data_IF_418654892156
#
_entry.id   IF_418654892156
#
_cell.length_a   1.000
_cell.length_b   1.000
_cell.length_c   1.000
_cell.angle_alpha   90.00
_cell.angle_beta   90.00
_cell.angle_gamma   90.00
#
_symmetry.space_group_name_H-M   'P 1'
#
loop_
_entity.id
_entity.type
_entity.pdbx_description
1 polymer ?
#
# COMPACT_ATOMS: atom_id res chain seq x y z
N UNK A 1 -1.53 -25.74 -36.22
CA UNK A 1 -2.43 -25.57 -34.56
C UNK A 1 -1.42 -25.90 -33.63
N UNK A 2 -0.79 -24.54 -32.98
CA UNK A 2 -0.08 -24.67 -31.81
C UNK A 2 -0.71 -24.38 -30.41
N UNK A 3 -0.86 -25.16 -29.90
CA UNK A 3 -1.17 -25.58 -28.49
C UNK A 3 0.23 -26.03 -27.32
N UNK A 4 1.12 -25.23 -27.20
CA UNK A 4 2.08 -25.57 -26.12
C UNK A 4 1.85 -24.82 -25.14
N UNK A 5 0.96 -26.28 -24.20
CA UNK A 5 0.83 -26.08 -22.62
C UNK A 5 2.36 -25.79 -21.77
N UNK A 6 2.35 -24.23 -21.25
CA UNK A 6 2.82 -23.74 -20.26
C UNK A 6 1.85 -23.36 -19.11
N UNK A 7 1.43 -24.18 -18.54
CA UNK A 7 0.27 -23.68 -17.26
C UNK A 7 1.14 -24.45 -15.94
N UNK A 8 1.77 -23.53 -15.49
CA UNK A 8 2.47 -24.41 -13.78
C UNK A 8 3.30 -23.85 -13.37
N UNK A 9 4.19 -23.36 -13.61
CA UNK A 9 5.18 -23.28 -12.83
C UNK A 9 5.36 -21.99 -11.68
N UNK A 10 5.43 -22.23 -10.81
CA UNK A 10 5.12 -20.93 -9.60
C UNK A 10 6.37 -20.35 -9.25
N UNK A 11 6.83 -18.90 -9.03
CA UNK A 11 8.01 -18.70 -9.08
C UNK A 11 8.09 -18.52 -7.30
N UNK A 12 9.55 -18.92 -7.29
CA UNK A 12 10.56 -19.32 -5.96
C UNK A 12 10.16 -18.14 -4.62
N UNK A 13 9.08 -18.85 -4.00
CA UNK A 13 8.66 -17.79 -2.80
C UNK A 13 7.28 -17.94 -2.78
N UNK A 14 6.50 -18.75 -3.01
CA UNK A 14 5.36 -19.03 -3.17
C UNK A 14 4.66 -19.40 -1.88
N UNK A 15 3.92 -18.93 -0.69
CA UNK A 15 3.18 -19.13 0.00
C UNK A 15 2.30 -20.33 0.15
N UNK A 16 2.78 -21.87 0.70
CA UNK A 16 2.43 -23.17 0.65
C UNK A 16 1.08 -22.97 1.16
N UNK A 17 -0.52 -22.59 1.17
CA UNK A 17 -1.68 -22.68 1.35
C UNK A 17 -2.34 -23.95 0.39
N UNK A 18 -2.03 -24.85 0.38
CA UNK A 18 -3.28 -25.82 -0.54
C UNK A 18 -4.75 -25.81 -0.37
N UNK A 19 -5.17 -24.60 -1.32
CA UNK A 19 -6.78 -24.07 -1.05
C UNK A 19 -7.53 -25.34 -1.82
N UNK A 20 -6.99 -26.80 -2.02
CA UNK A 20 -8.12 -27.18 -2.72
C UNK A 20 -7.54 -28.67 -2.32
N UNK A 21 -9.16 -29.50 -1.34
CA UNK A 21 -9.48 -31.13 -0.65
C UNK A 21 -9.07 -32.03 -1.95
N UNK A 22 -9.22 -32.58 -1.32
CA UNK A 22 -8.39 -34.11 -2.04
C UNK A 22 -9.91 -34.55 -3.05
N UNK A 23 -10.63 -33.96 -3.33
CA UNK A 23 -11.87 -33.86 -4.35
C UNK A 23 -11.38 -32.75 -5.58
N UNK A 24 -10.99 -31.88 -5.37
CA UNK A 24 -11.04 -30.77 -6.00
C UNK A 24 -11.53 -29.67 -5.75
N UNK A 25 -11.84 -29.26 -5.03
CA UNK A 25 -12.63 -28.36 -4.37
C UNK A 25 -11.76 -27.15 -3.66
N UNK A 26 -12.31 -25.87 -3.91
CA UNK A 26 -11.57 -24.94 -2.88
C UNK A 26 -12.44 -24.93 -2.15
N UNK A 27 -11.55 -25.45 -0.41
CA UNK A 27 -12.13 -25.42 0.82
C UNK A 27 -12.49 -23.99 0.89
N UNK A 28 -13.77 -23.49 1.63
CA UNK A 28 -13.87 -21.96 2.22
C UNK A 28 -13.80 -22.17 3.46
N UNK A 29 -12.89 -21.03 3.77
CA UNK A 29 -11.96 -21.39 5.10
C UNK A 29 -13.04 -21.02 6.45
N UNK A 30 -12.42 -21.34 7.93
CA UNK A 30 -13.20 -20.85 8.38
C UNK A 30 -13.99 -19.93 9.22
N UNK A 31 -15.04 -18.88 9.35
CA UNK A 31 -15.59 -18.08 9.43
C UNK A 31 -14.62 -16.95 10.84
N UNK A 32 -14.11 -17.42 11.38
CA UNK A 32 -13.52 -16.83 12.60
C UNK A 32 -12.07 -16.36 11.39
N UNK A 33 -11.41 -16.00 10.71
CA UNK A 33 -10.44 -15.77 9.62
C UNK A 33 -11.38 -14.94 8.50
N UNK A 34 -12.23 -14.21 8.96
CA UNK A 34 -11.96 -12.69 7.86
C UNK A 34 -11.18 -12.15 8.16
N UNK A 35 -10.13 -12.72 7.25
CA UNK A 35 -9.08 -11.82 6.94
C UNK A 35 -9.44 -10.38 6.33
N UNK A 36 -9.41 -8.95 6.82
CA UNK A 36 -9.80 -8.39 6.01
C UNK A 36 -9.21 -7.95 5.03
N UNK A 37 -9.85 -7.89 3.42
CA UNK A 37 -9.52 -7.92 2.95
C UNK A 37 -9.52 -6.49 2.14
N UNK A 38 -8.24 -5.88 2.85
CA UNK A 38 -7.15 -4.47 2.08
C UNK A 38 -7.43 -4.64 0.57
N UNK A 39 -7.49 -3.56 0.01
CA UNK A 39 -8.04 -3.62 -1.47
C UNK A 39 -7.53 -3.65 -2.01
N UNK A 40 -7.80 -3.33 -4.17
CA UNK A 40 -6.93 -3.00 -5.09
C UNK A 40 -7.48 -1.49 -4.43
N UNK A 41 -6.93 -0.82 -5.44
CA UNK A 41 -6.91 0.56 -6.02
C UNK A 41 -8.39 0.97 -6.87
N UNK A 42 -9.03 1.38 -6.60
CA UNK A 42 -10.36 1.70 -7.16
C UNK A 42 -9.87 1.75 -8.38
N UNK A 43 -9.15 2.56 -9.98
CA UNK A 43 -8.81 2.24 -10.86
C UNK A 43 -8.20 0.84 -11.66
N UNK A 44 -7.52 0.35 -10.62
CA UNK A 44 -7.16 -1.08 -10.82
C UNK A 44 -8.00 -2.21 -10.54
N UNK A 45 -8.72 -2.17 -9.34
CA UNK A 45 -10.25 -3.15 -9.55
C UNK A 45 -10.92 -2.79 -10.70
N UNK A 46 -11.21 -1.54 -11.63
CA UNK A 46 -11.38 -1.53 -12.32
C UNK A 46 -11.31 -1.74 -14.15
N UNK A 47 -9.92 -2.52 -13.93
CA UNK A 47 -9.39 -2.56 -14.89
C UNK A 47 -9.10 -1.31 -15.85
N UNK A 48 -8.79 0.02 -15.14
CA UNK A 48 -8.35 1.22 -16.29
C UNK A 48 -7.53 1.46 -16.12
N UNK A 49 -6.70 0.20 -17.26
CA UNK A 49 -5.03 0.81 -17.28
C UNK A 49 -4.70 1.31 -17.85
N UNK A 50 -4.85 1.93 -18.92
CA UNK A 50 -4.51 3.08 -19.12
C UNK A 50 -4.89 4.65 -18.33
N UNK A 51 -5.24 4.72 -17.59
CA UNK A 51 -5.39 6.02 -16.91
C UNK A 51 -4.17 5.71 -15.84
N UNK A 52 -2.84 5.26 -15.86
CA UNK A 52 -1.66 5.13 -15.82
C UNK A 52 -0.79 4.38 -16.46
N UNK A 53 -1.13 3.34 -17.31
CA UNK A 53 0.05 3.35 -18.09
C UNK A 53 -0.26 3.12 -19.57
N UNK A 54 0.99 3.45 -20.59
CA UNK A 54 0.79 3.05 -22.31
C UNK A 54 0.00 1.83 -22.51
N UNK A 55 -0.82 1.68 -23.32
CA UNK A 55 -1.32 0.74 -24.21
C UNK A 55 0.06 0.61 -24.99
N UNK A 56 -0.41 -0.84 -25.37
CA UNK A 56 0.63 -1.71 -26.50
C UNK A 56 2.07 -2.47 -25.56
N UNK A 57 1.87 -2.79 -24.74
CA UNK A 57 2.62 -3.76 -24.08
C UNK A 57 3.53 -3.23 -23.47
N UNK A 58 3.99 -1.99 -23.00
CA UNK A 58 5.42 -1.32 -22.66
C UNK A 58 5.03 -0.98 -21.23
N UNK A 59 4.03 -1.37 -20.29
CA UNK A 59 3.78 -0.95 -19.26
C UNK A 59 4.50 0.25 -18.44
N UNK A 60 4.52 0.94 -19.65
CA UNK A 60 5.88 2.86 -19.36
C UNK A 60 3.72 3.91 -18.29
N UNK A 61 4.38 4.08 -17.87
CA UNK A 61 3.42 5.19 -17.15
C UNK A 61 3.31 6.54 -18.27
N UNK A 62 1.59 7.04 -18.20
CA UNK A 62 1.71 8.29 -18.96
C UNK A 62 2.14 9.07 -18.71
N UNK A 63 2.39 9.75 -17.75
CA UNK A 63 3.32 10.69 -16.86
C UNK A 63 4.23 10.46 -15.93
N UNK A 64 5.60 10.89 -15.73
CA UNK A 64 6.34 11.01 -14.27
C UNK A 64 5.68 10.34 -13.18
N UNK A 65 5.45 9.21 -12.06
CA UNK A 65 5.00 8.76 -11.12
C UNK A 65 4.78 10.02 -9.95
N UNK A 66 5.52 11.14 -10.11
CA UNK A 66 5.65 11.87 -9.00
C UNK A 66 4.55 13.08 -9.09
N UNK A 67 4.07 12.92 -10.48
CA UNK A 67 2.44 13.90 -10.81
C UNK A 67 1.71 12.57 -10.72
N UNK A 68 1.49 11.81 -11.26
CA UNK A 68 0.07 10.67 -11.58
C UNK A 68 -0.39 10.50 -11.19
N UNK A 69 0.03 10.85 -9.38
CA UNK A 69 -1.05 10.35 -8.37
C UNK A 69 -1.50 11.63 -8.43
N UNK A 70 -1.16 12.72 -8.24
CA UNK A 70 -2.48 14.05 -7.87
C UNK A 70 -2.61 14.37 -9.47
N UNK A 71 -2.49 13.53 -10.43
CA UNK A 71 -3.79 13.54 -11.88
C UNK A 71 -4.92 13.18 -11.03
N UNK A 72 -5.58 12.75 -9.94
CA UNK A 72 -6.65 12.40 -9.65
C UNK A 72 -7.02 12.41 -7.99
N UNK A 73 -6.25 12.53 -7.44
CA UNK A 73 -5.52 12.87 -5.68
C UNK A 73 -5.23 14.28 -5.58
N UNK A 74 -6.45 14.94 -4.91
CA UNK A 74 -5.94 16.25 -4.31
C UNK A 74 -5.47 15.72 -2.81
N UNK A 75 -4.62 16.03 -3.04
CA UNK A 75 -4.28 15.77 -1.39
C UNK A 75 -3.55 16.95 -0.67
N UNK A 76 -3.55 17.48 0.55
CA UNK A 76 -2.99 18.52 1.07
C UNK A 76 -1.36 18.54 1.04
N UNK A 77 -1.22 19.09 0.53
CA UNK A 77 0.62 19.90 0.27
C UNK A 77 0.42 21.55 0.44
N UNK A 78 -0.12 22.25 0.94
CA UNK A 78 -0.82 23.32 1.57
C UNK A 78 -0.52 23.56 2.40
N UNK A 79 0.22 22.65 3.63
CA UNK A 79 0.20 23.29 4.81
C UNK A 79 2.21 22.95 5.19
N UNK A 80 2.14 24.06 6.44
CA UNK A 80 3.45 24.36 7.15
C UNK A 80 4.52 23.33 7.23
N UNK A 81 3.89 21.96 6.84
CA UNK A 81 5.04 20.96 7.24
C UNK A 81 4.19 19.68 6.59
N UNK A 82 4.95 19.63 5.51
CA UNK A 82 4.57 18.73 4.15
C UNK A 82 6.08 17.39 4.83
N UNK A 83 5.20 16.18 4.66
CA UNK A 83 6.23 14.84 5.36
C UNK A 83 7.04 14.79 4.15
N UNK A 84 8.36 14.64 3.90
CA UNK A 84 9.63 14.18 3.45
C UNK A 84 8.90 13.44 1.62
N UNK A 85 8.30 12.43 2.27
CA UNK A 85 8.25 11.08 0.72
C UNK A 85 7.04 12.25 0.15
N UNK A 86 6.06 12.76 0.57
CA UNK A 86 5.01 13.72 0.03
C UNK A 86 5.56 14.77 -0.86
N UNK A 87 6.35 15.64 -0.16
CA UNK A 87 7.06 16.65 -0.75
C UNK A 87 8.06 16.36 -1.99
N UNK A 88 8.26 15.42 -2.36
CA UNK A 88 8.96 14.57 -3.81
C UNK A 88 8.42 13.87 -4.42
N UNK A 89 6.77 13.66 -4.46
CA UNK A 89 5.81 13.04 -5.05
C UNK A 89 6.24 11.44 -5.02
N UNK A 90 6.94 11.00 -3.74
CA UNK A 90 6.99 9.91 -3.35
C UNK A 90 6.04 8.63 -2.77
N UNK A 91 4.79 8.67 -3.65
CA UNK A 91 3.85 8.47 -3.02
C UNK A 91 3.92 6.68 -2.85
N UNK A 92 4.68 5.81 -4.03
CA UNK A 92 4.71 4.49 -3.52
C UNK A 92 5.58 4.28 -2.71
N UNK A 93 6.45 5.35 -1.94
CA UNK A 93 7.01 4.51 -0.82
C UNK A 93 6.35 4.29 0.43
N UNK A 94 5.21 4.05 0.13
CA UNK A 94 4.15 3.98 1.63
C UNK A 94 2.81 3.57 0.46
N UNK A 95 2.21 3.67 -0.80
CA UNK A 95 0.95 2.74 -1.20
C UNK A 95 1.56 2.07 -2.11
N UNK A 96 0.95 1.30 -2.34
CA UNK A 96 0.83 0.52 -3.34
C UNK A 96 -0.59 0.62 -4.35
N UNK A 97 -0.19 1.17 -5.88
CA UNK A 97 -1.13 1.26 -7.11
C UNK A 97 -1.91 0.38 -7.66
N UNK A 98 -2.12 -0.38 -7.21
CA UNK A 98 -2.79 -1.71 -7.49
C UNK A 98 -3.49 -2.35 -6.30
N UNK A 99 -2.70 -2.40 -5.24
CA UNK A 99 -3.74 -3.21 -4.25
C UNK A 99 -2.40 -3.92 -3.44
N UNK A 100 -3.23 -3.56 -1.68
CA UNK A 100 -2.09 -4.51 -0.85
C UNK A 100 -3.04 -4.94 0.36
N UNK A 101 -2.42 -5.94 0.71
CA UNK A 101 -2.87 -6.56 2.45
C UNK A 101 -3.07 -5.83 3.56
N UNK A 102 -2.83 -3.84 3.20
CA UNK A 102 -2.79 -3.23 4.44
C UNK A 102 -3.89 -2.01 4.27
N UNK A 103 -4.45 -1.73 5.40
CA UNK A 103 -5.36 -0.58 5.27
C UNK A 103 -4.78 0.67 4.24
N UNK A 104 -5.58 1.31 3.59
CA UNK A 104 -4.98 2.59 2.54
C UNK A 104 -3.92 2.60 1.36
N UNK A 105 -4.02 0.80 1.23
CA UNK A 105 -2.51 0.46 0.29
C UNK A 105 -1.51 0.74 0.95
N UNK A 106 -1.23 0.62 2.45
CA UNK A 106 0.13 1.07 2.36
C UNK A 106 0.81 -0.46 2.07
N UNK A 107 2.06 -0.23 2.31
CA UNK A 107 3.65 -1.19 1.79
C UNK A 107 3.46 -2.27 2.97
N UNK A 108 3.00 -2.00 4.00
CA UNK A 108 3.15 -2.73 4.73
C UNK A 108 1.80 -2.11 6.32
N UNK A 109 2.48 -2.74 7.66
CA UNK A 109 1.25 -2.41 8.77
C UNK A 109 1.66 -1.21 9.15
N UNK A 110 1.36 0.18 9.70
CA UNK A 110 1.29 1.70 9.21
C UNK A 110 2.62 2.09 10.64
N UNK A 111 2.51 1.05 11.78
CA UNK A 111 2.99 1.18 12.87
C UNK A 111 4.61 1.00 12.43
N UNK A 112 4.45 -0.66 11.74
CA UNK A 112 6.15 -0.96 11.32
C UNK A 112 6.57 -0.20 10.46
N UNK A 113 5.48 0.40 9.45
CA UNK A 113 6.32 1.07 8.38
C UNK A 113 6.81 2.71 8.90
N UNK A 114 6.19 3.28 9.40
CA UNK A 114 6.81 4.58 10.16
C UNK A 114 8.37 4.10 11.04
N UNK A 115 8.41 3.19 11.51
CA UNK A 115 9.93 3.53 12.29
C UNK A 115 10.72 2.41 11.43
N UNK A 116 10.89 2.53 10.25
CA UNK A 116 11.54 2.15 8.91
C UNK A 116 12.01 3.62 8.65
N UNK A 117 12.12 4.34 8.97
CA UNK A 117 12.42 6.17 8.85
C UNK A 117 12.83 6.47 9.97
N UNK A 118 11.51 6.63 11.11
CA UNK A 118 11.60 7.48 11.98
C UNK A 118 12.37 6.25 13.35
N UNK A 119 13.84 6.35 13.99
CA UNK A 119 14.30 5.49 14.70
C UNK A 119 13.38 5.26 15.84
N UNK A 120 13.12 3.79 15.87
CA UNK A 120 12.18 3.90 17.75
C UNK A 120 12.26 4.27 18.52
N UNK A 121 13.70 4.56 18.89
CA UNK A 121 14.89 4.94 20.43
C UNK A 121 14.23 6.54 19.77
N UNK A 122 14.05 7.53 18.88
CA UNK A 122 13.87 8.98 18.95
C UNK A 122 12.26 9.35 18.90
N UNK A 123 11.61 8.22 18.65
CA UNK A 123 9.84 8.19 19.37
C UNK A 123 9.64 7.66 19.90
N UNK A 124 10.14 6.91 21.07
CA UNK A 124 10.17 6.30 22.22
C UNK A 124 10.72 7.32 23.41
N UNK A 125 11.26 8.42 23.03
CA UNK A 125 11.67 9.58 23.77
C UNK A 125 10.69 10.48 24.48
N UNK A 126 9.61 10.44 23.83
CA UNK A 126 8.40 11.15 24.00
C UNK A 126 7.32 10.13 25.27
N UNK A 127 7.41 10.65 26.52
CA UNK A 127 6.10 9.92 27.12
C UNK A 127 4.52 9.21 26.29
N UNK A 128 4.37 10.14 25.50
CA UNK A 128 2.94 10.44 24.99
C UNK A 128 3.19 8.94 24.06
N UNK A 129 4.07 8.40 23.63
CA UNK A 129 4.43 7.28 22.84
C UNK A 129 4.46 5.63 23.65
N UNK A 130 5.07 6.03 25.01
CA UNK A 130 5.48 4.59 25.84
C UNK A 130 4.02 4.08 26.10
N UNK A 131 3.87 2.68 25.76
CA UNK A 131 2.84 1.79 26.54
C UNK A 131 1.88 2.22 25.31
N UNK A 132 1.64 2.73 24.53
CA UNK A 132 0.43 3.72 23.85
C UNK A 132 -0.02 2.82 22.33
N UNK A 133 -1.38 2.06 22.78
CA UNK A 133 -1.99 1.16 21.59
C UNK A 133 -2.78 1.86 20.69
N UNK A 134 -2.52 3.43 20.54
CA UNK A 134 -3.24 3.90 19.13
C UNK A 134 -1.68 3.69 18.13
N UNK A 135 -2.86 3.85 16.67
CA UNK A 135 -1.88 4.00 15.39
C UNK A 135 -0.94 5.97 15.33
N UNK A 136 -0.31 5.73 14.93
CA UNK A 136 0.76 6.61 14.81
C UNK A 136 -0.08 7.74 13.56
N UNK A 137 -0.94 7.41 12.48
CA UNK A 137 -2.15 7.79 12.27
C UNK A 137 -3.15 8.57 13.19
N UNK A 138 -3.27 8.09 14.32
CA UNK A 138 -4.32 8.41 14.98
C UNK A 138 -4.09 10.23 15.19
N UNK A 139 -3.21 10.48 15.85
CA UNK A 139 -2.40 11.59 16.15
C UNK A 139 -1.24 12.65 15.03
N UNK A 140 -0.90 11.59 14.13
CA UNK A 140 -0.22 12.51 13.13
C UNK A 140 -0.83 12.58 12.01
N UNK A 141 -0.84 13.19 10.84
CA UNK A 141 -0.98 13.49 9.44
C UNK A 141 0.20 13.09 9.06
N UNK A 142 -0.16 11.46 7.78
CA UNK A 142 1.19 10.73 6.90
C UNK A 142 1.52 11.89 6.09
N UNK A 143 0.60 13.34 5.72
CA UNK A 143 1.07 13.67 4.51
C UNK A 143 1.40 15.46 5.07
N UNK A 144 0.74 16.07 5.30
CA UNK A 144 1.28 17.22 5.94
C UNK A 144 0.08 17.70 6.87
N UNK A 145 1.09 19.01 8.03
CA UNK A 145 -0.06 18.99 8.69
C UNK A 145 0.78 20.55 9.34
N UNK A 146 0.28 21.50 9.96
CA UNK A 146 0.90 23.14 10.70
C UNK A 146 1.03 22.78 11.58
N UNK A 147 1.49 21.34 12.50
CA UNK A 147 2.08 21.51 13.93
C UNK A 147 3.31 20.46 13.52
N UNK A 148 4.14 21.29 14.10
CA UNK A 148 5.25 20.21 14.58
C UNK A 148 5.10 19.12 14.50
N UNK A 149 5.74 17.99 13.82
CA UNK A 149 6.00 16.46 13.78
C UNK A 149 5.00 16.12 13.32
N UNK A 150 4.48 16.89 12.37
CA UNK A 150 3.07 16.16 11.54
C UNK A 150 1.68 16.11 12.43
N UNK A 151 1.22 16.83 13.74
CA UNK A 151 0.48 16.65 14.20
C UNK A 151 -0.65 16.67 13.95
N UNK A 152 -2.18 16.33 14.33
CA UNK A 152 -3.13 16.89 13.42
C UNK A 152 -3.43 18.15 14.42
#
# INVERSE_FOLDING_TARGET
MLSVFFDGVPAPGSPKDSLIDDRGRRKSAPDTARRIRYGEHGPYAAKLCDGCHLRGGSFKLIMPIEELCFHCHTITVDRKKVHGPLASGGCRVCHEPHGSSFRLLLTSESREFCVRCHATEDVLKREVHRDNPMECTDCHDAHASDNEHLLK
#
